data_IF_657962924429
#
_entry.id   IF_657962924429
#
_cell.length_a   1.000
_cell.length_b   1.000
_cell.length_c   1.000
_cell.angle_alpha   90.00
_cell.angle_beta   90.00
_cell.angle_gamma   90.00
#
_symmetry.space_group_name_H-M   'P 1'
#
loop_
_entity.id
_entity.type
_entity.pdbx_description
1 polymer ?
#
# COMPACT_ATOMS: atom_id res chain seq x y z
N UNK A 1 18.07 25.43 2.52
CA UNK A 1 19.32 24.98 3.31
C UNK A 1 20.02 26.60 3.74
N UNK A 2 21.18 25.91 4.27
CA UNK A 2 21.84 26.81 5.51
C UNK A 2 23.18 26.71 5.18
N UNK A 3 24.17 27.70 5.27
CA UNK A 3 25.36 27.83 5.22
C UNK A 3 25.89 27.54 6.86
N UNK A 4 26.60 26.78 7.20
CA UNK A 4 26.97 27.00 8.23
C UNK A 4 28.53 27.19 8.45
N UNK A 5 29.10 26.52 7.25
CA UNK A 5 30.44 27.39 7.09
C UNK A 5 30.68 27.70 5.53
N UNK A 6 31.92 27.75 5.14
CA UNK A 6 32.41 28.55 4.07
C UNK A 6 31.84 27.16 2.97
N UNK A 7 31.90 25.63 3.57
CA UNK A 7 32.56 24.73 2.74
C UNK A 7 31.43 24.03 3.32
N UNK A 8 30.63 24.50 4.55
CA UNK A 8 29.30 23.00 4.86
C UNK A 8 28.08 23.79 4.98
N UNK A 9 27.21 22.92 4.31
CA UNK A 9 25.59 23.41 3.55
C UNK A 9 25.15 22.04 4.68
N UNK A 10 23.95 22.66 5.11
CA UNK A 10 22.73 21.76 5.89
C UNK A 10 21.75 21.98 4.61
N UNK A 11 20.70 21.22 4.82
CA UNK A 11 19.17 21.69 4.06
C UNK A 11 18.42 20.34 4.98
N UNK A 12 17.36 21.10 5.44
CA UNK A 12 15.83 20.22 5.71
C UNK A 12 14.67 20.86 5.02
N UNK A 13 14.27 19.89 4.50
CA UNK A 13 12.62 20.36 3.87
C UNK A 13 12.12 19.53 4.83
N UNK A 14 9.99 20.01 4.41
CA UNK A 14 9.01 18.54 4.88
C UNK A 14 8.24 19.29 3.54
N UNK A 15 7.99 18.21 3.05
CA UNK A 15 7.34 17.86 2.02
C UNK A 15 5.44 17.16 2.28
N UNK A 16 4.49 17.63 1.36
CA UNK A 16 3.54 17.31 1.71
C UNK A 16 2.59 17.16 3.34
N UNK A 17 2.71 17.86 4.20
CA UNK A 17 2.75 18.18 5.36
C UNK A 17 1.30 18.97 5.37
N UNK A 18 0.37 17.77 5.62
CA UNK A 18 -1.16 18.18 5.57
C UNK A 18 -2.07 16.69 5.95
N UNK A 19 -3.41 17.03 5.61
CA UNK A 19 -4.61 16.09 5.69
C UNK A 19 -5.60 16.69 4.67
N UNK A 20 -6.41 15.73 4.30
CA UNK A 20 -7.55 15.93 3.58
C UNK A 20 -8.77 15.18 4.76
N UNK A 21 -9.56 16.08 4.90
CA UNK A 21 -10.88 16.52 5.58
C UNK A 21 -12.28 15.96 4.55
N UNK A 22 -12.79 14.44 4.86
CA UNK A 22 -13.77 13.76 4.01
C UNK A 22 -15.13 14.44 4.84
N UNK A 23 -16.29 15.05 4.41
CA UNK A 23 -17.39 15.51 4.87
C UNK A 23 -18.05 14.65 4.90
N UNK A 24 -19.14 14.30 6.44
CA UNK A 24 -20.15 13.29 5.98
C UNK A 24 -20.96 13.39 5.28
N UNK A 25 -21.17 14.39 3.96
CA UNK A 25 -22.62 14.07 3.48
C UNK A 25 -21.29 13.66 1.85
N UNK A 26 -20.45 14.04 1.95
CA UNK A 26 -19.51 13.96 0.64
C UNK A 26 -19.55 12.31 0.52
N UNK A 27 -19.02 11.63 1.90
CA UNK A 27 -18.51 10.19 1.63
C UNK A 27 -19.67 9.16 2.31
N UNK A 28 -19.16 7.96 1.08
CA UNK A 28 -20.61 6.82 0.94
C UNK A 28 -19.31 5.74 1.84
N UNK A 29 -20.03 4.96 2.59
CA UNK A 29 -19.03 3.69 3.13
C UNK A 29 -19.86 2.49 2.46
N UNK A 30 -19.29 1.87 1.84
CA UNK A 30 -19.37 0.02 1.60
C UNK A 30 -18.95 -0.67 2.24
N UNK A 31 -20.09 -1.51 3.28
CA UNK A 31 -19.70 -3.03 3.58
C UNK A 31 -19.90 -4.04 2.96
N UNK A 32 -19.08 -5.17 2.86
CA UNK A 32 -19.45 -6.13 2.25
C UNK A 32 -19.93 -7.24 3.56
N UNK A 33 -21.04 -7.88 3.14
CA UNK A 33 -21.58 -8.84 4.55
C UNK A 33 -22.27 -10.06 3.77
N UNK A 34 -21.27 -10.68 2.33
CA UNK A 34 -21.42 -11.74 1.93
C UNK A 34 -21.71 -13.49 2.62
N UNK A 35 -22.90 -13.73 2.42
CA UNK A 35 -23.38 -14.86 2.97
C UNK A 35 -22.37 -15.54 2.78
N UNK A 36 -22.06 -16.58 3.63
CA UNK A 36 -21.05 -17.70 3.78
C UNK A 36 -21.55 -18.81 2.64
N UNK A 37 -20.97 -18.93 1.43
CA UNK A 37 -21.07 -20.08 0.70
C UNK A 37 -20.56 -21.25 1.60
N UNK A 38 -21.42 -22.04 2.12
CA UNK A 38 -21.04 -23.50 2.58
C UNK A 38 -21.15 -24.68 2.01
N UNK A 39 -20.52 -25.30 1.42
CA UNK A 39 -20.24 -26.56 0.59
C UNK A 39 -19.75 -27.80 1.21
N UNK A 40 -19.90 -27.76 2.81
CA UNK A 40 -19.54 -28.80 3.19
C UNK A 40 -19.95 -29.63 3.08
N UNK A 41 -19.67 -31.11 3.22
CA UNK A 41 -19.86 -32.76 3.26
C UNK A 41 -20.69 -33.00 4.67
N UNK A 42 -20.45 -32.25 5.69
CA UNK A 42 -20.61 -32.07 6.96
C UNK A 42 -22.32 -32.06 6.51
N UNK A 43 -22.55 -30.84 6.25
CA UNK A 43 -23.99 -29.85 5.97
C UNK A 43 -24.95 -31.42 5.20
N UNK A 44 -24.69 -31.69 4.36
CA UNK A 44 -25.43 -32.43 3.39
C UNK A 44 -25.56 -33.50 4.09
N UNK A 45 -24.47 -34.39 4.94
CA UNK A 45 -24.56 -35.85 5.38
C UNK A 45 -25.58 -35.56 6.38
N UNK A 46 -25.29 -33.89 7.56
CA UNK A 46 -26.54 -34.16 8.38
C UNK A 46 -28.02 -33.80 8.11
N UNK A 47 -28.50 -34.01 6.75
CA UNK A 47 -29.67 -34.11 6.28
C UNK A 47 -30.32 -35.76 5.85
N UNK A 48 -29.42 -36.64 5.97
CA UNK A 48 -29.35 -37.43 5.93
C UNK A 48 -30.21 -38.55 7.12
N UNK A 49 -31.16 -38.92 6.76
CA UNK A 49 -32.62 -39.13 8.40
C UNK A 49 -32.16 -41.07 7.76
N UNK A 50 -31.65 -41.87 9.08
CA UNK A 50 -31.28 -43.52 8.55
C UNK A 50 -32.94 -43.96 8.48
N UNK A 51 -34.01 -43.52 8.92
CA UNK A 51 -35.09 -44.03 8.84
C UNK A 51 -36.05 -43.88 7.66
N UNK A 52 -35.91 -42.82 6.77
CA UNK A 52 -36.42 -42.12 5.71
C UNK A 52 -34.98 -41.92 4.53
N UNK A 53 -33.95 -43.16 4.93
CA UNK A 53 -33.18 -42.90 4.06
C UNK A 53 -33.26 -42.44 2.70
N UNK A 54 -33.86 -43.08 1.51
CA UNK A 54 -33.75 -43.07 0.38
C UNK A 54 -34.62 -41.69 0.14
N UNK A 55 -35.84 -40.93 0.71
CA UNK A 55 -36.04 -39.82 0.76
C UNK A 55 -34.97 -38.48 1.56
N UNK A 56 -34.22 -39.04 2.27
CA UNK A 56 -33.38 -37.80 2.70
C UNK A 56 -32.28 -37.85 2.51
N UNK A 57 -31.53 -38.72 1.52
CA UNK A 57 -30.70 -39.16 0.32
C UNK A 57 -30.52 -37.87 -0.34
N UNK A 58 -31.88 -38.41 -1.01
CA UNK A 58 -32.39 -37.52 -2.85
C UNK A 58 -32.26 -35.99 -2.16
N UNK A 59 -33.19 -35.72 -1.56
CA UNK A 59 -33.28 -34.05 -0.67
C UNK A 59 -31.64 -33.76 -0.45
N UNK A 60 -31.19 -34.28 0.08
CA UNK A 60 -29.31 -33.77 0.20
C UNK A 60 -28.63 -33.84 -1.15
N UNK A 61 -28.91 -34.52 -2.01
CA UNK A 61 -28.20 -34.70 -3.25
C UNK A 61 -28.76 -33.67 -4.30
N UNK A 62 -30.40 -33.40 -3.79
CA UNK A 62 -31.21 -32.20 -4.65
C UNK A 62 -30.10 -30.55 -4.18
N UNK A 63 -30.39 -30.66 -2.91
CA UNK A 63 -29.70 -29.22 -2.31
C UNK A 63 -28.52 -29.41 -2.36
N UNK A 64 -27.14 -30.28 -2.82
CA UNK A 64 -26.00 -30.13 -3.56
C UNK A 64 -25.95 -29.67 -4.59
N UNK A 65 -26.67 -30.50 -5.16
CA UNK A 65 -26.64 -29.82 -7.07
C UNK A 65 -27.27 -28.59 -7.23
N UNK A 66 -28.30 -27.96 -6.33
CA UNK A 66 -28.73 -26.56 -6.19
C UNK A 66 -27.67 -25.61 -5.76
N UNK A 67 -27.40 -26.09 -4.45
CA UNK A 67 -25.73 -25.32 -4.65
C UNK A 67 -24.42 -24.68 -5.02
N UNK A 68 -24.68 -26.56 -5.82
CA UNK A 68 -23.05 -26.16 -6.80
C UNK A 68 -23.83 -25.61 -7.87
N UNK A 69 -24.47 -25.42 -8.38
CA UNK A 69 -25.22 -24.65 -9.47
C UNK A 69 -25.34 -23.29 -9.41
N UNK A 70 -25.74 -22.97 -8.22
CA UNK A 70 -25.08 -21.35 -8.00
C UNK A 70 -24.65 -20.88 -7.47
N UNK A 71 -23.17 -22.19 -7.34
CA UNK A 71 -21.85 -21.37 -6.95
C UNK A 71 -21.27 -21.08 -8.54
N UNK A 72 -21.84 -22.54 -9.34
CA UNK A 72 -20.98 -22.59 -11.08
C UNK A 72 -21.76 -20.92 -11.14
N UNK A 73 -23.17 -20.54 -11.07
CA UNK A 73 -23.53 -19.60 -12.51
C UNK A 73 -22.74 -18.15 -11.62
N UNK A 74 -22.86 -17.73 -10.40
CA UNK A 74 -21.90 -16.75 -9.95
C UNK A 74 -20.21 -16.44 -10.36
N UNK A 75 -19.59 -17.94 -10.50
CA UNK A 75 -18.45 -17.84 -11.32
C UNK A 75 -18.39 -17.86 -12.50
N UNK A 76 -19.21 -18.39 -13.23
CA UNK A 76 -19.01 -18.32 -14.47
C UNK A 76 -19.90 -16.92 -15.55
N UNK A 77 -20.60 -16.57 -14.94
CA UNK A 77 -21.59 -14.90 -15.50
C UNK A 77 -20.27 -13.90 -15.48
N UNK A 78 -18.89 -14.61 -14.85
CA UNK A 78 -17.98 -13.38 -15.39
C UNK A 78 -18.05 -12.65 -13.53
N UNK A 79 -18.69 -12.56 -12.79
CA UNK A 79 -19.22 -11.34 -11.59
C UNK A 79 -18.73 -11.86 -10.35
N UNK A 80 -17.48 -12.58 -10.29
CA UNK A 80 -16.66 -12.61 -9.36
C UNK A 80 -16.29 -11.73 -8.71
N UNK A 81 -16.36 -10.37 -9.24
CA UNK A 81 -16.40 -9.21 -8.46
C UNK A 81 -17.56 -8.20 -8.28
N UNK A 82 -18.94 -9.32 -8.77
CA UNK A 82 -20.03 -8.30 -8.85
C UNK A 82 -20.35 -7.70 -7.22
N UNK A 83 -21.34 -6.36 -6.95
CA UNK A 83 -21.66 -6.15 -6.03
C UNK A 83 -22.47 -7.27 -5.31
N UNK A 84 -23.46 -7.75 -6.48
CA UNK A 84 -24.17 -8.92 -5.52
C UNK A 84 -24.09 -10.35 -4.97
N UNK A 85 -22.22 -10.32 -5.45
CA UNK A 85 -21.84 -11.88 -5.01
C UNK A 85 -21.66 -11.43 -3.41
N UNK A 86 -20.34 -10.28 -3.31
CA UNK A 86 -19.97 -9.08 -2.33
C UNK A 86 -21.18 -8.92 -1.21
N UNK A 87 -22.60 -8.79 -1.46
CA UNK A 87 -23.64 -8.06 -1.07
C UNK A 87 -23.53 -6.60 -0.53
N UNK A 88 -22.95 -6.05 -1.14
CA UNK A 88 -22.76 -4.62 -0.79
C UNK A 88 -23.42 -3.19 -0.44
N UNK A 89 -23.63 -3.13 0.67
CA UNK A 89 -24.53 -1.89 1.17
C UNK A 89 -23.64 -0.92 1.30
N UNK A 90 -24.17 -0.21 0.53
CA UNK A 90 -23.70 1.41 0.66
C UNK A 90 -24.34 2.66 1.36
N UNK A 91 -23.66 3.00 2.44
CA UNK A 91 -24.60 4.06 3.88
C UNK A 91 -23.70 5.13 3.52
N UNK A 92 -23.99 6.26 4.14
CA UNK A 92 -23.53 7.46 4.61
C UNK A 92 -22.76 7.23 5.42
N UNK A 93 -21.97 8.36 5.20
CA UNK A 93 -21.16 8.04 6.07
C UNK A 93 -21.05 8.32 8.19
N UNK A 94 -21.21 7.57 8.90
CA UNK A 94 -21.53 8.51 10.42
C UNK A 94 -21.07 9.43 10.93
N UNK A 95 -19.74 9.67 10.51
CA UNK A 95 -18.65 10.76 11.03
C UNK A 95 -17.78 11.16 9.60
N UNK A 96 -17.38 12.15 10.03
CA UNK A 96 -16.84 12.61 8.98
C UNK A 96 -14.68 12.04 9.00
N UNK A 97 -14.37 12.06 7.84
CA UNK A 97 -12.67 11.33 8.14
C UNK A 97 -12.16 11.95 7.67
N UNK A 98 -10.93 11.89 8.36
CA UNK A 98 -9.25 13.10 8.18
C UNK A 98 -8.27 11.67 7.96
N UNK A 99 -7.94 12.34 6.73
CA UNK A 99 -6.91 10.99 6.00
C UNK A 99 -5.77 11.85 5.94
N UNK A 100 -4.71 11.90 6.86
CA UNK A 100 -3.28 12.10 6.62
C UNK A 100 -2.53 12.19 5.29
N UNK A 101 -2.05 12.90 4.98
CA UNK A 101 -1.29 13.10 3.92
C UNK A 101 0.45 12.17 4.23
N UNK A 102 0.90 11.23 2.68
CA UNK A 102 2.18 10.74 3.19
C UNK A 102 3.28 12.19 3.36
N UNK A 103 3.62 12.47 4.34
CA UNK A 103 4.45 13.50 4.45
C UNK A 103 6.04 13.15 4.21
N UNK A 104 7.18 13.81 3.62
CA UNK A 104 8.30 13.71 3.47
C UNK A 104 8.76 14.65 4.44
N UNK A 105 9.85 14.23 4.96
CA UNK A 105 11.11 14.56 5.58
C UNK A 105 12.28 14.22 4.98
N UNK A 106 12.81 15.47 4.11
CA UNK A 106 14.32 15.10 3.83
C UNK A 106 15.41 16.55 4.24
N UNK A 107 16.12 15.70 5.07
CA UNK A 107 17.41 16.15 5.66
C UNK A 107 18.91 15.68 4.60
N UNK A 108 19.74 16.76 4.66
CA UNK A 108 20.88 16.63 3.84
C UNK A 108 21.93 17.44 4.54
N UNK A 109 23.51 16.71 4.44
CA UNK A 109 24.93 17.84 4.39
C UNK A 109 25.38 17.63 3.56
N UNK A 110 26.35 18.86 3.26
CA UNK A 110 27.42 18.55 1.99
C UNK A 110 28.63 19.47 2.55
N UNK A 111 29.48 18.60 2.23
CA UNK A 111 30.82 19.23 2.69
C UNK A 111 31.77 19.56 1.50
N UNK A 112 32.57 20.71 1.28
CA UNK A 112 32.85 20.90 0.05
C UNK A 112 34.85 20.95 0.28
N UNK A 113 35.21 20.27 -0.53
CA UNK A 113 36.92 20.15 -0.38
C UNK A 113 37.37 21.00 -0.92
N UNK A 114 38.50 21.30 -0.76
CA UNK A 114 39.91 21.75 -2.23
C UNK A 114 39.01 22.99 -2.84
N UNK A 115 38.24 23.79 -2.08
CA UNK A 115 37.63 25.22 -2.66
C UNK A 115 36.34 24.47 -3.70
N UNK A 116 36.13 23.60 -2.86
CA UNK A 116 34.54 23.16 -3.63
C UNK A 116 34.97 22.28 -5.00
N UNK A 117 36.60 21.53 -5.05
CA UNK A 117 36.38 20.82 -6.51
C UNK A 117 35.97 19.89 -5.94
N UNK A 118 35.56 19.15 -4.65
CA UNK A 118 35.42 17.65 -4.47
C UNK A 118 33.96 17.98 -2.84
N UNK A 119 32.79 17.70 -3.63
CA UNK A 119 31.95 17.95 -2.70
C UNK A 119 31.49 16.20 -2.09
N UNK A 120 31.16 16.46 -0.58
CA UNK A 120 31.05 15.12 -0.48
C UNK A 120 29.33 15.18 0.29
N UNK A 121 28.19 14.43 0.26
CA UNK A 121 27.14 14.89 0.83
C UNK A 121 26.79 13.28 1.01
N UNK A 122 25.76 13.58 2.27
CA UNK A 122 24.39 13.19 2.92
C UNK A 122 23.19 13.36 2.24
N UNK A 123 21.90 12.47 2.46
CA UNK A 123 20.93 12.87 2.29
C UNK A 123 20.43 11.37 3.02
N UNK A 124 19.00 12.13 3.79
CA UNK A 124 18.63 11.53 4.91
C UNK A 124 16.35 11.73 4.06
N UNK A 125 15.94 10.88 3.19
CA UNK A 125 14.66 10.95 3.04
C UNK A 125 13.59 10.29 3.56
N UNK A 126 12.72 10.57 4.70
CA UNK A 126 11.59 9.87 4.90
C UNK A 126 10.79 9.83 4.40
N UNK A 127 10.04 8.96 4.31
CA UNK A 127 8.49 9.14 3.89
C UNK A 127 7.68 8.62 4.97
N UNK A 128 6.34 9.31 5.39
CA UNK A 128 5.46 9.04 6.16
C UNK A 128 4.37 8.54 5.71
N UNK A 129 4.65 6.56 5.43
CA UNK A 129 3.09 6.55 4.72
C UNK A 129 2.93 5.53 6.17
N UNK A 130 1.37 5.55 6.10
CA UNK A 130 1.06 3.98 7.23
C UNK A 130 0.90 2.66 6.58
N UNK A 131 1.12 1.82 7.54
CA UNK A 131 1.39 2.16 9.06
C UNK A 131 2.76 1.95 9.24
N UNK A 132 3.84 2.27 8.18
CA UNK A 132 5.47 2.60 8.83
C UNK A 132 5.84 3.72 7.73
N UNK A 133 6.70 4.11 8.28
CA UNK A 133 7.98 5.10 7.55
C UNK A 133 9.13 4.46 7.02
N UNK A 134 9.23 4.87 5.52
CA UNK A 134 10.05 4.14 4.32
C UNK A 134 11.43 5.16 4.13
N UNK A 135 12.58 4.97 5.16
CA UNK A 135 13.88 5.92 4.97
C UNK A 135 14.80 5.21 3.78
N UNK A 136 14.83 6.44 3.19
CA UNK A 136 16.22 6.42 2.01
C UNK A 136 17.64 6.58 3.16
N UNK A 137 18.93 6.58 2.90
CA UNK A 137 20.04 7.11 3.11
C UNK A 137 20.80 7.12 2.06
N UNK A 138 21.25 8.44 1.23
CA UNK A 138 21.64 8.50 -0.16
C UNK A 138 23.40 9.22 0.38
N UNK A 139 24.19 8.73 0.33
CA UNK A 139 25.82 9.41 0.33
C UNK A 139 26.11 9.85 -1.41
N UNK A 140 26.72 11.03 -1.47
CA UNK A 140 27.32 11.32 -2.58
C UNK A 140 28.65 11.82 -2.83
N UNK A 141 29.06 11.42 -3.61
CA UNK A 141 30.32 12.38 -4.13
C UNK A 141 30.28 13.10 -5.48
N UNK A 142 30.78 14.68 -5.34
CA UNK A 142 31.00 15.18 -6.63
C UNK A 142 32.67 15.77 -7.04
N UNK A 143 33.01 15.59 -7.87
CA UNK A 143 34.54 16.01 -8.37
C UNK A 143 34.46 16.37 -9.54
N UNK A 144 34.49 18.13 -9.14
CA UNK A 144 35.30 19.02 -9.91
C UNK A 144 36.28 19.32 -10.44
N UNK A 145 37.17 19.19 -10.98
CA UNK A 145 38.41 19.45 -10.76
C UNK A 145 38.69 21.04 -12.10
N UNK A 146 37.87 21.21 -13.28
CA UNK A 146 37.49 21.82 -13.99
C UNK A 146 36.34 22.48 -14.42
N UNK A 147 35.93 23.26 -14.91
CA UNK A 147 34.97 23.84 -15.14
C UNK A 147 33.90 23.16 -16.17
N UNK A 148 34.85 22.44 -17.05
CA UNK A 148 34.00 21.47 -18.12
C UNK A 148 34.03 19.96 -17.93
N UNK A 149 34.60 19.74 -16.57
CA UNK A 149 34.35 18.15 -16.31
C UNK A 149 34.21 18.26 -15.15
N UNK A 150 33.08 17.02 -14.89
CA UNK A 150 32.62 16.49 -13.20
C UNK A 150 32.03 15.03 -13.65
N UNK A 151 32.46 14.47 -12.48
CA UNK A 151 32.05 13.06 -11.84
C UNK A 151 31.40 13.04 -11.23
N UNK A 152 29.94 12.42 -10.94
CA UNK A 152 29.26 12.55 -9.37
C UNK A 152 29.35 11.01 -9.58
N UNK A 153 29.22 10.54 -8.35
CA UNK A 153 28.63 9.12 -7.55
C UNK A 153 28.14 9.21 -6.56
N UNK A 154 26.89 8.26 -6.36
CA UNK A 154 26.04 8.58 -5.80
C UNK A 154 25.99 7.02 -4.99
N UNK A 155 25.53 6.50 -3.44
CA UNK A 155 25.03 5.11 -2.92
C UNK A 155 24.13 5.64 -2.61
N UNK A 156 22.99 4.97 -2.42
CA UNK A 156 21.28 4.96 -1.84
C UNK A 156 21.18 3.58 -1.20
N UNK A 157 20.94 3.43 -0.22
CA UNK A 157 20.46 2.74 1.28
C UNK A 157 18.50 2.44 1.23
N UNK A 158 17.97 2.08 1.14
CA UNK A 158 16.25 2.13 1.06
C UNK A 158 16.02 1.03 2.42
N UNK A 159 15.61 1.46 3.19
CA UNK A 159 15.18 0.42 4.46
C UNK A 159 14.25 -0.39 4.01
N UNK A 160 14.53 -1.88 4.19
CA UNK A 160 13.87 -3.15 3.77
C UNK A 160 13.57 -3.16 2.48
N UNK A 161 14.10 -2.31 1.21
CA UNK A 161 13.83 -2.52 -0.21
C UNK A 161 14.92 -2.36 -1.12
N UNK A 162 16.19 -2.16 -0.82
CA UNK A 162 17.62 -2.42 -1.57
C UNK A 162 18.55 -1.41 -1.39
N UNK A 163 19.22 -1.43 -2.52
CA UNK A 163 20.55 -0.46 -2.27
C UNK A 163 20.85 -0.09 -4.26
N UNK A 164 21.10 0.93 -3.90
CA UNK A 164 21.25 1.67 -5.81
C UNK A 164 22.61 2.23 -5.77
N UNK A 165 22.95 2.36 -7.02
CA UNK A 165 24.20 2.76 -7.40
C UNK A 165 24.38 3.80 -8.57
N UNK A 166 24.84 4.90 -8.55
CA UNK A 166 24.63 5.83 -9.85
C UNK A 166 26.24 6.29 -9.72
N UNK A 167 26.51 6.48 -11.08
CA UNK A 167 28.00 7.01 -12.03
C UNK A 167 27.05 7.91 -12.78
N UNK A 168 27.47 9.56 -12.63
CA UNK A 168 27.18 10.30 -13.78
C UNK A 168 28.43 11.53 -14.03
#
# INVERSE_FOLDING_TARGET
SYKILDNLTVSASILDLGFISWSKSATKIASANPDPIDIKGSTYAGMIDPTNAQSSVTNALNKLQNDAENYMDLVTKGDVLNYDMLQLEVGDAKESRKSRLASTLVVGAEYGFFNNKLAVGALSTTRFVQPDALTELTFSANYRPKSWFNVALSYSVIQSAGKSFGLG
#
